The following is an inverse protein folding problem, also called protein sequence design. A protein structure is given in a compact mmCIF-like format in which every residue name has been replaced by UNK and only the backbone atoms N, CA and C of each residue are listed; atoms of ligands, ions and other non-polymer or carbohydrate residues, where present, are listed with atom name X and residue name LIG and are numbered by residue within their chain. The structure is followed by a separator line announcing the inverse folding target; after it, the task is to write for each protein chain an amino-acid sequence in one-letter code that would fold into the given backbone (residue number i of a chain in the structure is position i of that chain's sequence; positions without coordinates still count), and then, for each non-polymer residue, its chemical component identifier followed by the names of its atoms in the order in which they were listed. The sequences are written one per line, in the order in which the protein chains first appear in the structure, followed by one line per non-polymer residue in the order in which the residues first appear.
data_IF_884812481423
#
_entry.id   IF_884812481423
#
_cell.length_a   1.000
_cell.length_b   1.000
_cell.length_c   1.000
_cell.angle_alpha   90.00
_cell.angle_beta   90.00
_cell.angle_gamma   90.00
#
_symmetry.space_group_name_H-M   'P 1'
#
loop_
_entity.id
_entity.type
_entity.pdbx_description
1 polymer ?
#
# COMPACT_ATOMS: atom_id res chain seq x y z
N UNK A 1 -29.63 -3.02 -30.25
CA UNK A 1 -31.40 -3.57 -30.11
C UNK A 1 -32.82 -3.65 -30.56
N UNK A 2 -32.60 -1.83 -30.21
CA UNK A 2 -33.92 -1.17 -30.23
C UNK A 2 -34.18 -0.32 -31.64
N UNK A 3 -33.27 -0.45 -32.60
CA UNK A 3 -33.21 -0.41 -34.07
C UNK A 3 -33.34 -1.37 -35.21
N UNK A 4 -33.01 -2.71 -34.63
CA UNK A 4 -33.52 -4.03 -35.17
C UNK A 4 -35.00 -4.26 -35.39
N UNK A 5 -35.26 -3.91 -34.26
CA UNK A 5 -36.79 -4.72 -33.76
C UNK A 5 -37.57 -3.23 -34.59
N UNK A 6 -36.99 -1.93 -34.82
CA UNK A 6 -37.72 -1.07 -34.90
C UNK A 6 -37.56 -1.18 -36.84
N UNK A 7 -36.40 -1.08 -37.13
CA UNK A 7 -36.67 -1.28 -38.83
C UNK A 7 -37.33 -2.76 -39.16
N UNK A 8 -37.53 -4.23 -38.83
CA UNK A 8 -38.27 -4.98 -38.53
C UNK A 8 -40.03 -4.29 -38.50
N UNK A 9 -40.39 -3.71 -37.69
CA UNK A 9 -41.72 -2.80 -37.58
C UNK A 9 -41.59 -2.27 -38.94
N UNK A 10 -41.31 -1.01 -39.21
CA UNK A 10 -41.06 -0.68 -40.74
C UNK A 10 -41.09 -1.71 -42.03
N UNK A 11 -40.50 -2.69 -41.80
CA UNK A 11 -40.56 -3.52 -42.93
C UNK A 11 -41.79 -3.96 -43.13
N UNK A 12 -42.76 -4.45 -41.65
CA UNK A 12 -43.60 -5.12 -41.90
C UNK A 12 -45.14 -4.58 -41.60
N UNK A 13 -45.15 -2.96 -41.40
CA UNK A 13 -46.38 -2.34 -41.35
C UNK A 13 -47.52 -2.86 -40.46
N UNK A 14 -46.67 -3.11 -39.89
CA UNK A 14 -47.69 -4.09 -38.33
C UNK A 14 -48.46 -6.06 -38.72
N UNK A 15 -47.76 -6.23 -40.05
CA UNK A 15 -48.20 -7.43 -40.93
C UNK A 15 -47.69 -8.48 -39.48
N UNK A 16 -48.12 -9.60 -39.72
CA UNK A 16 -47.22 -10.67 -39.41
C UNK A 16 -46.23 -11.43 -40.42
N UNK A 17 -46.30 -11.20 -41.93
CA UNK A 17 -45.90 -11.52 -43.11
C UNK A 17 -45.20 -10.63 -43.99
N UNK A 18 -44.36 -10.73 -44.30
CA UNK A 18 -43.84 -9.40 -45.34
C UNK A 18 -43.51 -10.71 -47.06
N UNK A 19 -43.95 -9.83 -47.81
CA UNK A 19 -43.74 -10.19 -49.28
C UNK A 19 -41.94 -10.74 -49.33
N UNK A 20 -41.70 -12.01 -49.71
CA UNK A 20 -40.36 -11.97 -49.98
C UNK A 20 -39.20 -11.60 -50.59
N UNK A 21 -40.26 -10.78 -51.92
CA UNK A 21 -39.49 -9.36 -52.69
C UNK A 21 -38.96 -7.88 -51.87
N UNK A 22 -40.05 -7.71 -51.12
CA UNK A 22 -39.81 -6.31 -50.43
C UNK A 22 -38.41 -6.87 -48.86
N UNK A 23 -39.05 -8.32 -48.64
CA UNK A 23 -37.81 -8.65 -47.32
C UNK A 23 -35.99 -8.48 -47.87
N UNK A 24 -36.52 -9.01 -49.29
CA UNK A 24 -34.76 -9.54 -50.13
C UNK A 24 -34.22 -7.68 -50.34
N UNK A 25 -35.31 -6.92 -50.70
CA UNK A 25 -34.55 -6.11 -50.94
C UNK A 25 -34.17 -4.81 -49.31
N UNK A 26 -34.70 -5.03 -48.31
CA UNK A 26 -34.55 -4.35 -47.09
C UNK A 26 -33.18 -5.44 -46.57
N UNK A 27 -33.02 -6.40 -46.78
CA UNK A 27 -31.83 -7.33 -46.14
C UNK A 27 -30.50 -6.95 -47.06
N UNK A 28 -31.01 -6.79 -47.80
CA UNK A 28 -29.70 -5.86 -49.33
C UNK A 28 -29.16 -4.87 -48.97
N UNK A 29 -30.21 -3.61 -47.97
CA UNK A 29 -29.27 -2.84 -47.52
C UNK A 29 -28.57 -2.99 -46.19
N UNK A 30 -29.23 -3.98 -45.20
CA UNK A 30 -28.80 -3.52 -44.16
C UNK A 30 -27.17 -4.84 -43.80
N UNK A 31 -27.56 -5.69 -44.99
CA UNK A 31 -26.53 -7.02 -45.37
C UNK A 31 -25.95 -7.05 -46.06
N UNK A 32 -25.09 -5.91 -46.58
CA UNK A 32 -24.30 -6.22 -47.90
C UNK A 32 -23.27 -6.91 -48.60
N UNK A 33 -23.38 -7.99 -47.31
CA UNK A 33 -21.50 -8.91 -47.85
C UNK A 33 -22.44 -10.07 -47.50
N UNK A 34 -23.32 -10.02 -47.39
CA UNK A 34 -23.95 -11.51 -47.16
C UNK A 34 -24.70 -11.89 -48.56
N UNK A 35 -24.20 -13.13 -49.44
CA UNK A 35 -24.45 -13.30 -50.61
C UNK A 35 -25.75 -14.25 -51.01
N UNK A 36 -26.78 -13.79 -52.03
CA UNK A 36 -27.87 -14.22 -52.63
C UNK A 36 -28.33 -15.48 -52.28
N UNK A 37 -27.67 -16.61 -52.27
CA UNK A 37 -27.67 -17.72 -52.42
C UNK A 37 -27.91 -18.26 -50.59
N UNK A 38 -26.71 -16.96 -49.98
CA UNK A 38 -27.00 -17.27 -48.54
C UNK A 38 -27.88 -17.05 -47.78
N UNK A 39 -28.68 -15.83 -48.54
CA UNK A 39 -29.51 -15.39 -47.87
C UNK A 39 -30.96 -16.33 -48.19
N UNK A 40 -31.15 -16.70 -49.34
CA UNK A 40 -31.51 -17.70 -49.71
C UNK A 40 -32.21 -19.15 -48.64
N UNK A 41 -30.92 -19.65 -48.35
CA UNK A 41 -30.95 -20.53 -47.17
C UNK A 41 -31.35 -19.88 -45.66
N UNK A 42 -30.91 -18.62 -45.85
CA UNK A 42 -31.25 -18.63 -44.30
C UNK A 42 -32.71 -17.99 -44.09
N UNK A 43 -33.53 -17.83 -44.96
CA UNK A 43 -34.72 -17.29 -44.94
C UNK A 43 -35.60 -18.42 -45.06
N UNK A 44 -35.05 -19.26 -46.08
CA UNK A 44 -35.95 -20.46 -46.20
C UNK A 44 -36.75 -21.51 -45.31
N UNK A 45 -36.63 -21.65 -43.90
CA UNK A 45 -37.29 -21.62 -42.99
C UNK A 45 -38.62 -21.08 -42.08
N UNK A 46 -38.45 -19.67 -42.26
CA UNK A 46 -39.26 -18.60 -42.12
C UNK A 46 -40.28 -18.46 -43.63
N UNK A 47 -40.52 -19.35 -44.76
CA UNK A 47 -40.94 -19.15 -45.69
C UNK A 47 -42.43 -19.48 -45.55
N UNK A 48 -43.85 -18.67 -45.60
CA UNK A 48 -44.57 -18.83 -45.86
C UNK A 48 -45.89 -18.92 -47.09
N UNK A 49 -46.13 -20.07 -47.28
CA UNK A 49 -47.49 -20.15 -48.31
C UNK A 49 -45.75 -19.90 -49.86
N UNK A 50 -44.94 -19.82 -49.29
CA UNK A 50 -43.66 -19.75 -51.00
C UNK A 50 -43.30 -18.78 -51.13
N UNK A 51 -44.05 -17.24 -50.70
CA UNK A 51 -44.10 -16.22 -51.47
C UNK A 51 -43.69 -15.17 -49.95
N UNK A 52 -44.39 -15.01 -48.96
CA UNK A 52 -44.33 -14.34 -47.56
C UNK A 52 -43.20 -14.81 -46.66
N UNK A 53 -42.37 -14.06 -45.78
CA UNK A 53 -41.70 -14.55 -44.92
C UNK A 53 -42.40 -13.79 -43.07
N UNK A 54 -42.15 -15.14 -42.59
CA UNK A 54 -42.58 -14.36 -41.54
C UNK A 54 -41.34 -14.10 -40.37
N UNK A 55 -41.44 -12.53 -40.42
CA UNK A 55 -40.76 -11.45 -40.28
C UNK A 55 -39.95 -12.08 -38.71
N UNK A 56 -41.11 -12.16 -37.85
CA UNK A 56 -41.36 -12.02 -36.31
C UNK A 56 -40.52 -13.29 -35.80
N UNK A 57 -41.00 -14.54 -36.22
CA UNK A 57 -40.10 -15.70 -36.24
C UNK A 57 -38.54 -15.99 -36.55
N UNK A 58 -38.15 -15.49 -37.79
CA UNK A 58 -36.80 -15.00 -38.23
C UNK A 58 -36.75 -13.91 -37.04
N UNK A 59 -36.85 -12.79 -36.41
CA UNK A 59 -36.36 -11.97 -35.43
C UNK A 59 -36.09 -12.40 -34.16
N UNK A 60 -36.76 -13.23 -34.14
CA UNK A 60 -36.72 -14.01 -32.46
C UNK A 60 -35.83 -15.12 -32.76
N UNK A 61 -35.28 -16.02 -33.63
CA UNK A 61 -34.53 -16.61 -33.87
C UNK A 61 -33.11 -15.99 -33.97
N UNK A 62 -32.90 -14.24 -35.01
CA UNK A 62 -31.48 -13.54 -34.69
C UNK A 62 -31.76 -13.15 -33.93
N UNK A 63 -32.43 -12.76 -32.74
CA UNK A 63 -32.23 -12.62 -31.45
C UNK A 63 -31.21 -13.26 -30.50
N UNK A 64 -32.09 -15.00 -30.39
CA UNK A 64 -31.36 -15.70 -29.68
C UNK A 64 -29.86 -16.11 -30.13
N UNK A 65 -29.97 -16.06 -31.34
CA UNK A 65 -28.58 -16.86 -31.71
C UNK A 65 -27.59 -15.68 -31.26
N UNK A 66 -28.06 -14.09 -31.31
CA UNK A 66 -26.78 -12.74 -30.40
C UNK A 66 -27.11 -13.06 -29.08
N UNK A 67 -27.62 -13.33 -28.61
CA UNK A 67 -27.63 -13.47 -26.89
C UNK A 67 -27.12 -14.75 -26.56
N UNK A 68 -27.20 -16.03 -27.31
CA UNK A 68 -25.96 -17.20 -27.35
C UNK A 68 -25.04 -17.05 -27.48
N UNK A 69 -24.50 -16.13 -28.68
CA UNK A 69 -22.75 -15.25 -29.23
C UNK A 69 -22.77 -14.66 -27.72
N UNK A 70 -23.43 -13.94 -27.23
CA UNK A 70 -22.93 -13.01 -26.29
C UNK A 70 -22.62 -13.65 -25.02
N UNK A 71 -23.73 -14.47 -24.49
CA UNK A 71 -23.46 -15.40 -23.44
C UNK A 71 -22.01 -16.14 -23.73
N UNK A 72 -22.36 -16.93 -25.05
CA UNK A 72 -20.33 -17.41 -25.13
C UNK A 72 -19.56 -16.71 -25.10
N UNK A 73 -19.85 -15.50 -25.78
CA UNK A 73 -18.52 -14.59 -25.20
C UNK A 73 -18.22 -14.08 -23.89
N UNK A 74 -19.26 -14.21 -23.15
CA UNK A 74 -18.95 -13.33 -21.78
C UNK A 74 -18.48 -14.85 -20.64
N UNK A 75 -18.95 -15.69 -21.03
CA UNK A 75 -18.11 -16.97 -20.61
C UNK A 75 -16.84 -17.37 -21.04
N UNK A 76 -16.55 -16.79 -22.22
CA UNK A 76 -15.11 -17.17 -22.49
C UNK A 76 -14.35 -16.18 -21.78
N UNK A 77 -14.48 -15.18 -21.66
CA UNK A 77 -14.11 -13.69 -21.00
C UNK A 77 -13.69 -13.71 -19.21
N UNK A 78 -14.85 -14.48 -19.41
CA UNK A 78 -14.95 -14.87 -17.26
C UNK A 78 -13.82 -15.95 -17.20
N UNK A 79 -14.13 -17.09 -18.22
CA UNK A 79 -12.90 -18.17 -18.01
C UNK A 79 -11.37 -17.79 -18.18
N UNK A 80 -11.56 -16.85 -18.98
CA UNK A 80 -9.72 -16.05 -19.18
C UNK A 80 -9.37 -15.31 -18.32
N UNK A 81 -10.43 -14.77 -17.51
CA UNK A 81 -10.14 -13.95 -15.99
C UNK A 81 -10.12 -14.92 -14.88
N UNK A 82 -10.58 -16.10 -15.01
CA UNK A 82 -10.43 -16.93 -13.97
C UNK A 82 -9.11 -17.90 -14.27
N UNK A 83 -8.68 -18.38 -15.32
CA UNK A 83 -7.01 -18.48 -15.92
C UNK A 83 -6.09 -17.74 -15.23
N UNK A 84 -6.54 -16.44 -15.64
CA UNK A 84 -5.37 -15.12 -15.38
C UNK A 84 -5.33 -15.18 -13.93
N UNK A 85 -6.16 -15.30 -13.02
CA UNK A 85 -6.36 -14.86 -11.17
C UNK A 85 -5.57 -16.60 -11.03
N UNK A 86 -6.02 -17.52 -11.95
CA UNK A 86 -5.17 -18.75 -11.32
C UNK A 86 -3.19 -18.57 -11.33
N UNK A 87 -3.17 -18.19 -12.86
CA UNK A 87 -1.89 -17.91 -13.20
C UNK A 87 -1.24 -17.07 -12.06
N UNK A 88 -2.11 -15.94 -11.28
CA UNK A 88 -1.32 -15.39 -10.89
C UNK A 88 -1.32 -15.37 -9.28
N UNK A 89 -1.96 -16.59 -8.86
CA UNK A 89 -2.53 -17.13 -7.37
C UNK A 89 -1.00 -18.15 -7.46
N UNK A 90 -0.37 -18.58 -8.60
CA UNK A 90 0.65 -19.30 -8.62
C UNK A 90 2.37 -18.84 -8.88
N UNK A 91 2.04 -17.34 -9.08
CA UNK A 91 3.22 -16.53 -8.22
C UNK A 91 3.34 -16.39 -6.89
N UNK A 92 4.39 -16.56 -6.71
CA UNK A 92 4.79 -15.98 -5.00
C UNK A 92 4.99 -14.51 -4.73
N UNK A 93 3.82 -14.15 -4.09
CA UNK A 93 3.77 -12.59 -3.59
C UNK A 93 5.06 -12.15 -3.27
N UNK A 94 6.06 -11.29 -3.60
CA UNK A 94 6.87 -11.02 -3.26
C UNK A 94 6.99 -9.13 -2.95
N UNK A 95 7.11 -9.30 -1.56
CA UNK A 95 6.76 -7.95 -1.19
C UNK A 95 8.49 -7.68 -0.32
N UNK A 96 8.87 -6.78 0.10
CA UNK A 96 9.69 -5.87 0.48
C UNK A 96 9.80 -5.61 2.00
N UNK A 97 10.59 -5.53 2.75
CA UNK A 97 10.56 -5.32 4.28
C UNK A 97 11.56 -4.18 4.90
N UNK A 98 11.35 -3.38 5.03
CA UNK A 98 12.14 -2.37 5.69
C UNK A 98 12.42 -2.18 6.94
N UNK A 99 13.40 -2.04 7.63
CA UNK A 99 14.35 -2.09 9.23
C UNK A 99 14.85 -0.94 9.53
N UNK A 100 14.15 0.36 10.13
CA UNK A 100 15.00 1.28 10.42
C UNK A 100 14.91 2.04 11.50
N UNK A 101 15.37 1.94 12.33
CA UNK A 101 15.82 2.54 13.58
C UNK A 101 16.48 3.97 13.53
N UNK A 102 15.37 4.51 13.82
CA UNK A 102 15.06 6.13 13.89
C UNK A 102 16.12 6.51 14.56
N UNK A 103 16.26 6.18 16.03
CA UNK A 103 17.32 7.06 16.96
C UNK A 103 16.06 8.47 17.36
N UNK A 104 15.47 7.76 18.74
CA UNK A 104 14.43 8.99 18.94
C UNK A 104 15.17 10.00 19.64
N UNK A 105 14.44 11.32 18.78
CA UNK A 105 14.40 12.81 19.00
C UNK A 105 15.56 12.81 20.65
N UNK A 106 15.22 12.21 21.88
CA UNK A 106 15.26 12.37 23.12
C UNK A 106 17.23 11.54 23.60
N UNK A 107 16.97 10.71 22.68
CA UNK A 107 18.22 9.94 22.38
C UNK A 107 19.53 9.88 21.67
N UNK A 108 18.97 11.23 20.64
CA UNK A 108 20.15 11.88 19.62
C UNK A 108 20.88 12.91 20.13
N UNK A 109 21.38 13.07 21.64
CA UNK A 109 21.60 13.94 22.19
C UNK A 109 23.26 14.02 21.61
N UNK A 110 24.23 14.73 21.25
CA UNK A 110 25.42 14.77 20.65
C UNK A 110 26.26 14.95 22.19
N UNK A 111 25.63 15.43 23.36
CA UNK A 111 25.82 15.78 24.61
C UNK A 111 25.65 15.64 25.49
N UNK A 112 25.93 13.83 24.96
CA UNK A 112 26.05 13.05 26.11
C UNK A 112 26.82 11.88 26.55
N UNK A 113 27.48 11.47 27.14
CA UNK A 113 29.18 11.20 27.09
C UNK A 113 29.71 9.79 26.24
N UNK A 114 28.89 9.14 25.86
CA UNK A 114 29.08 8.40 24.68
C UNK A 114 29.27 9.26 23.01
N UNK A 115 28.66 10.03 23.12
CA UNK A 115 28.54 10.73 21.76
C UNK A 115 29.56 11.52 21.08
N UNK A 116 29.73 13.21 21.95
CA UNK A 116 30.67 13.67 22.17
C UNK A 116 31.68 13.68 20.58
N UNK A 117 30.58 13.62 19.43
CA UNK A 117 31.24 13.97 17.82
C UNK A 117 32.02 15.30 17.84
N UNK A 118 32.28 15.84 16.52
CA UNK A 118 32.86 16.92 16.25
C UNK A 118 34.24 17.40 16.97
N UNK A 119 35.02 16.83 17.67
CA UNK A 119 36.31 17.03 18.69
C UNK A 119 36.80 15.30 18.73
N UNK A 120 38.47 15.49 18.54
CA UNK A 120 39.08 14.37 18.53
C UNK A 120 39.46 13.77 20.00
N UNK A 121 38.69 12.52 20.29
CA UNK A 121 38.69 12.16 21.86
C UNK A 121 39.93 11.18 22.04
N UNK A 122 40.99 11.75 22.37
CA UNK A 122 41.48 10.16 23.18
C UNK A 122 40.92 9.40 24.20
N UNK A 123 41.42 8.01 23.99
CA UNK A 123 40.71 7.20 25.16
C UNK A 123 40.55 8.13 26.92
N UNK A 124 42.13 8.45 27.02
CA UNK A 124 41.94 9.11 28.30
C UNK A 124 40.91 10.34 28.62
N UNK A 125 40.98 11.36 27.80
CA UNK A 125 40.10 12.42 27.84
C UNK A 125 38.32 11.43 28.09
N UNK A 126 38.22 10.59 27.25
CA UNK A 126 37.21 9.73 27.38
C UNK A 126 36.79 9.06 28.28
N UNK A 127 38.15 8.48 29.30
CA UNK A 127 38.00 8.04 30.37
C UNK A 127 37.49 8.56 31.60
N UNK A 128 38.43 10.04 31.49
CA UNK A 128 37.52 11.12 32.54
C UNK A 128 36.24 11.85 32.69
N UNK A 129 35.93 11.69 31.35
CA UNK A 129 34.52 12.33 30.83
C UNK A 129 33.82 11.12 31.57
N UNK A 130 33.81 10.17 31.42
CA UNK A 130 33.20 8.84 32.19
C UNK A 130 33.23 8.81 33.71
N UNK A 131 34.27 9.28 34.04
CA UNK A 131 34.92 9.45 35.89
C UNK A 131 34.05 10.20 36.23
N UNK A 132 33.79 11.58 35.81
CA UNK A 132 32.95 12.88 35.80
C UNK A 132 31.75 12.34 36.07
N UNK A 133 31.25 11.94 35.11
CA UNK A 133 29.49 11.99 34.79
C UNK A 133 29.36 10.94 35.16
N UNK A 134 30.13 9.65 35.85
CA UNK A 134 29.39 8.66 37.10
C UNK A 134 29.97 9.25 38.46
N UNK A 135 30.14 10.19 38.64
CA UNK A 135 30.23 10.47 40.48
C UNK A 135 29.03 10.94 40.77
N UNK A 136 28.69 10.90 41.98
CA UNK A 136 27.46 10.35 42.76
C UNK A 136 27.94 11.38 44.13
N UNK A 137 27.26 12.29 44.15
CA UNK A 137 26.97 13.07 45.53
C UNK A 137 26.66 12.32 47.30
N UNK A 138 26.71 12.55 48.17
CA UNK A 138 26.53 11.53 49.33
C UNK A 138 24.80 10.94 49.07
N UNK A 139 24.04 12.13 48.73
CA UNK A 139 22.25 11.56 48.63
C UNK A 139 22.36 10.72 47.08
N UNK A 140 23.48 10.19 46.54
CA UNK A 140 22.81 9.95 45.77
C UNK A 140 22.91 10.18 44.07
N UNK A 141 22.58 11.02 44.13
CA UNK A 141 22.64 12.56 43.12
C UNK A 141 23.82 12.05 42.03
N UNK A 142 23.53 12.58 40.86
CA UNK A 142 24.51 13.28 39.98
C UNK A 142 25.68 14.09 40.59
N UNK A 143 26.56 13.46 40.22
CA UNK A 143 27.77 15.15 41.23
C UNK A 143 27.44 16.34 39.85
N UNK A 144 27.93 15.99 38.73
CA UNK A 144 28.22 17.03 37.30
C UNK A 144 27.09 17.00 36.45
N UNK A 145 25.90 16.73 36.85
CA UNK A 145 24.53 17.02 36.27
C UNK A 145 24.58 17.55 35.10
N UNK A 146 24.34 17.00 33.98
CA UNK A 146 23.89 17.71 32.43
C UNK A 146 25.66 18.08 31.88
N UNK A 147 25.21 18.34 30.48
CA UNK A 147 26.03 19.19 29.95
C UNK A 147 26.20 20.31 30.28
N UNK A 148 27.58 21.27 30.51
CA UNK A 148 28.63 20.80 30.22
C UNK A 148 29.76 20.51 31.24
N UNK A 149 28.45 19.75 32.40
CA UNK A 149 29.12 20.14 33.63
C UNK A 149 30.37 19.13 34.01
N UNK A 150 29.66 18.04 33.48
CA UNK A 150 30.43 16.81 33.60
C UNK A 150 31.73 16.45 32.28
N UNK A 151 31.83 17.34 31.70
CA UNK A 151 33.21 18.22 30.57
C UNK A 151 33.79 18.83 31.12
N UNK A 152 33.83 19.78 32.18
CA UNK A 152 34.76 20.83 32.27
C UNK A 152 35.69 20.52 33.37
N UNK A 153 37.07 21.20 32.38
CA UNK A 153 38.10 21.00 32.94
C UNK A 153 39.28 19.68 32.68
N UNK A 154 37.90 19.12 31.74
CA UNK A 154 38.90 17.89 30.31
C UNK A 154 38.91 18.36 29.24
N UNK A 155 37.89 19.28 28.71
CA UNK A 155 37.59 19.65 27.23
C UNK A 155 37.66 21.37 27.59
N UNK A 156 38.63 21.84 26.39
CA UNK A 156 38.06 23.46 26.09
C UNK A 156 37.08 24.28 26.27
N UNK A 157 36.96 25.51 26.03
CA UNK A 157 35.64 26.21 25.55
C UNK A 157 35.74 25.77 24.08
N UNK A 158 36.40 25.80 23.26
CA UNK A 158 36.72 25.82 21.90
C UNK A 158 36.03 24.11 21.29
N UNK A 159 36.53 23.08 21.82
CA UNK A 159 36.00 21.67 22.26
C UNK A 159 34.17 21.32 22.37
N UNK A 160 34.19 22.53 23.75
CA UNK A 160 32.79 22.17 24.27
C UNK A 160 32.09 22.75 22.80
N UNK A 161 32.60 23.91 22.36
CA UNK A 161 31.55 24.44 21.28
C UNK A 161 31.30 23.98 19.89
N UNK A 162 32.61 23.19 19.52
CA UNK A 162 31.95 21.95 18.68
C UNK A 162 31.49 20.70 18.76
N UNK A 163 31.41 20.51 19.98
CA UNK A 163 30.30 19.26 20.27
C UNK A 163 28.72 20.36 20.18
N UNK A 164 28.42 21.18 20.44
CA UNK A 164 27.31 21.67 20.57
C UNK A 164 27.22 22.21 18.90
N UNK A 165 28.11 22.51 18.28
CA UNK A 165 27.86 22.84 17.04
C UNK A 165 27.18 21.77 16.06
N UNK A 166 28.18 20.72 16.25
CA UNK A 166 27.95 19.50 15.53
C UNK A 166 26.45 18.66 16.18
N UNK A 167 26.14 19.19 17.02
CA UNK A 167 24.90 18.61 17.65
C UNK A 167 23.46 19.46 17.10
N UNK A 168 24.09 20.77 16.59
CA UNK A 168 22.77 21.40 15.86
C UNK A 168 22.98 21.08 14.49
N UNK A 169 23.99 20.75 13.92
CA UNK A 169 24.14 20.20 12.76
C UNK A 169 23.67 18.82 12.48
N UNK A 170 23.49 17.86 12.79
CA UNK A 170 23.52 15.99 12.33
C UNK A 170 22.65 15.42 13.29
N UNK A 171 22.76 15.82 14.74
CA UNK A 171 21.79 15.69 16.03
C UNK A 171 20.69 15.80 16.11
N UNK A 172 20.38 17.48 16.41
CA UNK A 172 19.39 17.88 16.75
C UNK A 172 18.05 17.83 15.92
N UNK A 173 16.66 17.16 17.04
CA UNK A 173 16.22 16.67 15.83
C UNK A 173 15.57 17.37 14.61
N UNK A 174 15.49 18.51 14.91
CA UNK A 174 14.87 19.67 13.76
C UNK A 174 15.61 19.43 12.43
N UNK A 175 16.61 19.29 12.78
CA UNK A 175 17.47 18.94 11.69
C UNK A 175 17.83 17.50 10.83
N UNK A 176 17.52 16.54 11.18
CA UNK A 176 17.45 15.28 11.17
C UNK A 176 16.32 14.95 10.62
N UNK A 177 15.22 15.08 10.97
CA UNK A 177 13.72 14.50 10.42
C UNK A 177 13.39 14.42 9.53
N UNK A 178 13.43 15.41 8.92
CA UNK A 178 13.47 15.54 7.35
C UNK A 178 14.71 14.38 6.29
N UNK A 179 15.62 14.58 6.59
CA UNK A 179 16.59 13.51 6.43
C UNK A 179 15.94 12.18 6.95
N UNK A 180 15.26 11.74 7.77
CA UNK A 180 14.96 10.81 8.29
C UNK A 180 13.44 10.06 6.98
N UNK A 181 12.97 11.07 6.52
CA UNK A 181 11.56 11.18 5.95
C UNK A 181 12.38 10.75 4.48
N UNK A 182 13.32 11.15 4.04
CA UNK A 182 13.74 11.11 3.05
C UNK A 182 14.54 9.63 2.79
N UNK A 183 15.09 8.86 4.06
CA UNK A 183 15.85 6.99 4.04
C UNK A 183 14.34 6.52 3.68
N UNK A 184 13.64 7.09 4.28
CA UNK A 184 11.88 5.90 4.48
C UNK A 184 11.83 6.14 3.26
N UNK A 185 11.58 6.90 2.22
CA UNK A 185 11.34 7.24 1.09
C UNK A 185 12.01 6.34 -0.09
N UNK A 186 13.61 6.80 -0.06
CA UNK A 186 13.93 5.83 -0.33
C UNK A 186 14.14 4.18 -0.45
N UNK A 187 13.66 3.70 0.37
CA UNK A 187 14.14 2.19 0.74
C UNK A 187 12.49 1.88 -0.04
N UNK A 188 11.70 2.49 -0.35
CA UNK A 188 10.66 1.69 -1.27
C UNK A 188 9.92 0.38 -0.46
N UNK A 189 10.14 1.06 0.48
CA UNK A 189 9.62 -0.86 1.40
C UNK A 189 7.93 -0.86 0.95
N UNK A 190 7.36 -2.48 0.78
CA UNK A 190 5.64 -2.68 1.21
C UNK A 190 5.48 -2.40 2.52
N UNK A 191 6.32 -3.11 3.42
CA UNK A 191 6.72 -3.00 4.94
C UNK A 191 7.09 -2.24 5.75
N UNK A 192 7.12 -1.57 6.46
CA UNK A 192 8.24 -0.73 7.08
C UNK A 192 8.08 -0.84 8.60
N UNK A 193 9.04 -1.06 9.51
CA UNK A 193 9.35 -1.08 11.04
C UNK A 193 10.00 0.22 11.34
N UNK A 194 9.66 0.58 11.72
CA UNK A 194 10.17 2.00 12.70
C UNK A 194 10.66 1.79 14.13
N UNK A 195 11.86 1.55 14.58
CA UNK A 195 12.43 1.58 16.29
C UNK A 195 12.77 2.78 16.55
N UNK A 196 12.58 3.21 18.11
CA UNK A 196 12.86 4.00 18.52
C UNK A 196 12.31 5.32 17.97
N UNK A 197 10.95 4.84 17.10
CA UNK A 197 10.28 6.19 16.84
C UNK A 197 9.20 7.22 17.90
N UNK A 198 9.80 7.89 18.05
CA UNK A 198 9.23 9.35 18.67
C UNK A 198 8.19 10.32 17.39
N UNK A 199 7.88 11.13 17.99
CA UNK A 199 7.56 12.16 17.05
C UNK A 199 6.33 11.55 15.98
N UNK A 200 5.64 10.50 16.16
CA UNK A 200 4.72 9.23 15.10
C UNK A 200 3.44 10.31 14.85
N UNK A 201 2.57 11.00 15.87
CA UNK A 201 1.17 11.50 15.40
C UNK A 201 1.95 13.06 14.62
N UNK A 202 2.72 13.57 15.07
CA UNK A 202 2.91 14.98 14.55
C UNK A 202 3.97 15.21 13.61
N UNK A 203 4.84 14.13 12.96
CA UNK A 203 5.81 13.95 11.92
C UNK A 203 5.89 13.23 11.14
N UNK A 204 5.74 11.96 11.55
CA UNK A 204 5.95 10.54 10.62
C UNK A 204 4.61 9.80 10.11
N UNK A 205 3.59 9.69 11.06
CA UNK A 205 2.04 9.42 10.35
C UNK A 205 1.51 10.07 9.34
N UNK A 206 1.57 11.48 9.13
CA UNK A 206 1.24 12.12 8.11
C UNK A 206 2.10 11.96 7.20
N UNK A 207 3.48 12.10 6.92
CA UNK A 207 4.40 11.82 6.36
C UNK A 207 4.20 10.22 5.35
N UNK A 208 4.18 9.52 6.08
CA UNK A 208 3.75 7.67 5.87
C UNK A 208 2.44 7.93 5.02
N UNK A 209 1.59 8.88 5.39
CA UNK A 209 0.26 8.97 4.72
C UNK A 209 0.43 9.28 3.34
N UNK A 210 1.50 10.48 3.06
CA UNK A 210 1.74 11.39 2.21
C UNK A 210 2.41 10.32 1.28
N UNK A 211 3.21 9.04 1.66
CA UNK A 211 3.71 8.26 0.36
C UNK A 211 3.02 7.21 0.29
N UNK A 212 1.63 7.07 0.82
CA UNK A 212 0.52 6.08 0.55
C UNK A 212 0.77 4.90 1.27
N UNK A 213 1.28 5.21 2.64
CA UNK A 213 1.27 4.38 3.75
C UNK A 213 0.06 4.30 4.72
N UNK A 214 -0.71 3.18 5.02
CA UNK A 214 -1.10 2.46 6.25
C UNK A 214 -0.28 2.21 7.58
N UNK A 215 -0.08 2.75 8.82
CA UNK A 215 0.50 3.20 9.44
C UNK A 215 -0.22 2.64 11.41
N UNK A 216 0.86 2.10 12.09
CA UNK A 216 0.33 2.26 13.55
C UNK A 216 1.50 2.30 14.47
N UNK A 217 1.77 2.71 15.89
CA UNK A 217 2.19 2.79 16.26
C UNK A 217 1.85 2.29 17.77
N UNK A 218 3.15 2.25 18.48
CA UNK A 218 2.73 1.27 20.24
C UNK A 218 4.15 2.01 20.85
N UNK A 219 3.91 2.79 22.01
CA UNK A 219 4.89 3.29 22.74
C UNK A 219 5.06 1.98 23.32
N UNK A 220 6.75 2.61 23.95
CA UNK A 220 7.17 1.45 24.79
C UNK A 220 6.33 1.54 26.19
N UNK A 221 6.34 0.39 26.38
CA UNK A 221 5.58 0.57 28.47
C UNK A 221 6.32 1.21 29.58
N UNK A 222 7.63 1.77 29.13
CA UNK A 222 8.36 2.39 30.08
C UNK A 222 7.31 4.09 30.29
N UNK A 223 7.27 4.43 31.34
CA UNK A 223 6.38 5.99 31.62
C UNK A 223 7.74 7.03 31.46
N UNK A 224 9.17 6.57 31.42
CA UNK A 224 10.16 7.57 30.88
C UNK A 224 10.34 7.68 29.51
N UNK A 225 10.00 6.48 28.92
CA UNK A 225 10.18 6.97 26.87
C UNK A 225 9.23 7.09 26.42
N UNK A 226 9.49 7.84 25.71
CA UNK A 226 8.46 8.76 24.54
C UNK A 226 8.61 8.04 23.09
N UNK A 227 8.98 7.51 22.91
CA UNK A 227 9.66 6.47 21.48
C UNK A 227 8.70 5.15 21.65
N UNK A 228 8.49 4.67 20.48
CA UNK A 228 7.59 3.61 20.40
C UNK A 228 8.14 2.71 19.13
N UNK A 229 7.46 1.92 18.74
CA UNK A 229 7.69 1.26 17.40
C UNK A 229 6.47 1.79 16.60
N UNK A 230 6.64 2.16 15.57
CA UNK A 230 5.65 2.00 14.53
C UNK A 230 5.68 0.67 12.82
N UNK A 231 5.05 0.46 12.76
CA UNK A 231 4.46 -0.29 11.70
C UNK A 231 3.61 0.31 10.80
N UNK A 232 4.05 0.25 9.19
CA UNK A 232 3.66 0.59 8.13
C UNK A 232 4.03 -0.43 7.32
N UNK A 233 2.52 -0.13 6.30
CA UNK A 233 2.41 -0.90 4.66
C UNK A 233 1.54 0.12 3.98
N UNK A 234 2.53 -0.47 2.47
CA UNK A 234 1.81 -0.24 1.41
C UNK A 234 0.20 -0.17 1.29
N UNK A 235 -0.66 0.98 1.34
CA UNK A 235 -2.21 0.74 1.44
C UNK A 235 -2.88 -0.02 0.10
N UNK A 236 -1.83 -0.01 -0.90
CA UNK A 236 -2.07 -0.45 -2.20
C UNK A 236 -1.63 -2.32 -2.18
N UNK A 237 -1.28 -2.76 -1.50
CA UNK A 237 -0.53 -4.03 -1.45
C UNK A 237 -1.52 -4.59 0.05
N UNK A 238 -1.30 -4.29 0.96
CA UNK A 238 -2.14 -4.89 2.63
C UNK A 238 -3.19 -3.47 2.96
N UNK A 239 -4.16 -4.60 3.80
CA UNK A 239 -5.36 -3.72 4.21
C UNK A 239 -4.64 -4.43 5.46
N UNK A 240 -5.03 -3.38 6.79
CA UNK A 240 -4.89 -3.86 8.07
C UNK A 240 -6.37 -4.93 8.61
N UNK A 241 -6.24 -5.89 8.73
CA UNK A 241 -7.05 -7.03 9.22
C UNK A 241 -7.19 -7.32 10.70
N UNK A 242 -6.12 -7.13 11.77
CA UNK A 242 -6.07 -6.90 13.10
C UNK A 242 -4.41 -6.34 13.73
N UNK A 243 -4.87 -5.60 14.48
CA UNK A 243 -3.51 -5.28 15.44
C UNK A 243 -3.38 -5.95 16.57
N UNK A 244 -2.26 -6.38 17.34
CA UNK A 244 -1.48 -6.99 18.65
C UNK A 244 -0.90 -6.55 18.69
N UNK A 245 -0.10 -6.17 20.23
CA UNK A 245 0.71 -5.47 20.72
C UNK A 245 1.07 -6.43 22.08
N UNK A 246 2.33 -6.83 22.32
CA UNK A 246 2.90 -7.91 23.10
C UNK A 246 3.70 -6.95 24.38
N UNK A 247 3.57 -6.82 25.20
CA UNK A 247 4.45 -6.00 26.50
C UNK A 247 5.16 -7.22 27.33
N UNK A 248 6.29 -7.06 26.56
CA UNK A 248 7.67 -7.83 27.64
C UNK A 248 7.52 -6.78 29.07
N UNK A 249 6.93 -7.34 29.99
CA UNK A 249 7.18 -6.77 31.33
C UNK A 249 8.22 -7.92 31.89
N UNK A 250 9.21 -7.06 32.39
CA UNK A 250 10.87 -7.72 32.95
C UNK A 250 10.27 -8.33 34.90
N UNK A 251 9.30 -9.54 34.35
CA UNK A 251 8.79 -10.36 35.33
C UNK A 251 7.86 -11.64 35.17
N UNK A 252 7.74 -11.91 33.46
CA UNK A 252 7.32 -13.12 33.52
C UNK A 252 8.69 -14.73 33.03
N UNK A 253 9.31 -13.97 33.22
CA UNK A 253 10.20 -15.65 32.92
C UNK A 253 10.12 -16.80 34.28
N UNK A 254 9.17 -16.62 34.99
CA UNK A 254 8.71 -17.82 36.05
C UNK A 254 7.58 -18.47 36.07
N UNK A 255 6.67 -18.77 35.57
CA UNK A 255 6.07 -20.00 36.15
C UNK A 255 4.97 -20.49 34.63
N UNK A 256 5.89 -21.55 34.08
CA UNK A 256 5.41 -22.53 33.70
C UNK A 256 6.02 -23.70 34.38
N UNK A 257 5.81 -24.15 34.93
CA UNK A 257 5.79 -25.72 35.61
C UNK A 257 5.20 -26.13 37.01
N UNK A 258 4.07 -26.50 37.24
CA UNK A 258 3.51 -27.12 38.40
C UNK A 258 1.91 -27.38 38.76
N UNK A 259 1.17 -28.17 37.80
CA UNK A 259 0.11 -28.98 38.50
C UNK A 259 -1.44 -28.35 39.28
N UNK A 260 -2.22 -28.93 38.82
CA UNK A 260 -4.04 -28.91 39.01
C UNK A 260 -3.77 -29.19 40.48
#
# INVERSE_FOLDING_TARGET
MQSLRSCFQELSGGRPTVPITRFREFFGKIMPKVSKESLELFIRPYLVNGDEVDHKQLLESLMCGLDEERDRQLQAAQDEVRSLKGALSRHPLEFTVGQYNILAGYMGNNMEPWFLYGIDMPPEKRKQVFKLHGERKADGKPANPGWPNYVKGILTPEEIQKVEEEHQKNFAWETRKDRLLDVIGEMDADLLSLVECDHYEDHFKPALERLGYGSTWRKRPRPSSADGCCLAWRRQLFDLVAEESVEFVAGCWLRESGSC
#
